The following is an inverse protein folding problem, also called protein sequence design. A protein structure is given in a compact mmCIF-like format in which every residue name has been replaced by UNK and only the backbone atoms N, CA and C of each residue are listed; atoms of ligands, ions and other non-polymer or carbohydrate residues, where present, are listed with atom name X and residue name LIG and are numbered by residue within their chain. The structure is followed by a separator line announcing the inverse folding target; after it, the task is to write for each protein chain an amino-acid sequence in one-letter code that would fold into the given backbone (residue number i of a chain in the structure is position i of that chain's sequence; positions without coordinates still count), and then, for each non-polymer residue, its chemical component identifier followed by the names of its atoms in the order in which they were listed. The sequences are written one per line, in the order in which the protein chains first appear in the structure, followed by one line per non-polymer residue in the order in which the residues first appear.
data_IF_768760004395
#
_entry.id   IF_768760004395
#
_cell.length_a   1.000
_cell.length_b   1.000
_cell.length_c   1.000
_cell.angle_alpha   90.00
_cell.angle_beta   90.00
_cell.angle_gamma   90.00
#
_symmetry.space_group_name_H-M   'P 1'
#
loop_
_entity.id
_entity.type
_entity.pdbx_description
1 polymer ?
#
# COMPACT_ATOMS: atom_id res chain seq x y z
N UNK A 1 -5.99 24.28 12.33
CA UNK A 1 -4.98 24.07 10.37
C UNK A 1 -4.16 23.19 10.96
N UNK A 2 -3.16 23.55 12.06
CA UNK A 2 -1.98 22.12 12.40
C UNK A 2 -3.24 20.62 12.71
N UNK A 3 -4.17 21.03 13.36
CA UNK A 3 -4.87 19.65 13.75
C UNK A 3 -5.17 18.89 12.63
N UNK A 4 -5.42 19.17 11.31
CA UNK A 4 -6.00 19.03 10.25
C UNK A 4 -5.34 17.67 9.57
N UNK A 5 -4.06 18.39 9.43
CA UNK A 5 -2.63 17.87 9.04
C UNK A 5 -2.15 16.16 9.82
N UNK A 6 -2.01 16.44 11.17
CA UNK A 6 -2.45 15.75 12.44
C UNK A 6 -2.85 14.59 12.16
N UNK A 7 -4.57 15.05 12.02
CA UNK A 7 -5.50 13.84 11.59
C UNK A 7 -5.19 13.32 10.12
N UNK A 8 -4.75 14.13 8.99
CA UNK A 8 -4.46 13.65 7.77
C UNK A 8 -3.29 12.51 8.37
N UNK A 9 -2.41 12.30 8.77
CA UNK A 9 -1.00 12.22 8.99
C UNK A 9 -1.74 10.31 10.00
N UNK A 10 -2.41 10.60 10.64
CA UNK A 10 -2.70 9.68 11.56
C UNK A 10 -3.76 8.44 11.27
N UNK A 11 -4.84 9.41 10.18
CA UNK A 11 -5.90 8.47 9.34
C UNK A 11 -4.68 7.47 8.45
N UNK A 12 -4.15 7.97 7.46
CA UNK A 12 -2.85 7.56 7.17
C UNK A 12 -2.09 6.47 6.89
N UNK A 13 -1.23 6.54 8.43
CA UNK A 13 -0.78 6.05 9.04
C UNK A 13 -1.32 4.71 9.55
N UNK A 14 -2.50 4.47 10.28
CA UNK A 14 -3.37 3.92 10.44
C UNK A 14 -3.94 2.84 9.95
N UNK A 15 -4.06 3.82 8.34
CA UNK A 15 -4.55 2.90 7.08
C UNK A 15 -3.49 1.96 6.32
N UNK A 16 -2.25 2.30 6.24
CA UNK A 16 -1.12 1.59 5.90
C UNK A 16 -0.88 0.66 7.04
N UNK A 17 -1.10 0.38 8.36
CA UNK A 17 -0.98 -0.32 9.27
C UNK A 17 -1.41 -1.34 9.34
N UNK A 18 -3.02 -1.17 9.04
CA UNK A 18 -4.20 -1.78 8.77
C UNK A 18 -3.96 -2.74 7.45
N UNK A 19 -3.18 -2.44 6.40
CA UNK A 19 -3.00 -2.83 5.20
C UNK A 19 -1.99 -3.74 5.30
N UNK A 20 -0.76 -3.21 5.77
CA UNK A 20 0.68 -3.98 6.30
C UNK A 20 0.17 -5.32 7.06
N UNK A 21 -0.82 -5.47 7.89
CA UNK A 21 -1.09 -6.38 8.58
C UNK A 21 -2.19 -7.43 7.90
N UNK A 22 -2.94 -6.82 6.85
CA UNK A 22 -4.23 -7.47 6.15
C UNK A 22 -3.18 -8.30 5.08
N UNK A 23 -2.36 -7.67 4.08
CA UNK A 23 -1.79 -8.66 3.06
C UNK A 23 -1.16 -9.59 3.40
N UNK A 24 -0.34 -9.70 4.24
CA UNK A 24 0.32 -10.82 4.71
C UNK A 24 -0.59 -12.00 5.49
N UNK A 25 -1.32 -11.59 6.16
CA UNK A 25 -2.76 -12.49 6.80
C UNK A 25 -3.51 -13.21 6.15
N UNK A 26 -3.82 -12.20 4.87
CA UNK A 26 -4.05 -12.90 3.62
C UNK A 26 -3.49 -13.80 2.41
N UNK A 27 -2.72 -13.51 2.26
CA UNK A 27 -0.91 -14.00 1.55
C UNK A 27 -1.19 -15.73 2.17
N UNK A 28 -0.66 -15.63 3.94
CA UNK A 28 -0.85 -16.79 4.54
C UNK A 28 -2.09 -17.82 4.13
N UNK A 29 -3.58 -17.64 4.53
CA UNK A 29 -4.59 -17.85 4.00
C UNK A 29 -4.32 -18.84 2.71
N UNK A 30 -4.14 -18.16 1.70
CA UNK A 30 -4.03 -18.41 0.25
C UNK A 30 -2.95 -19.67 0.25
N UNK A 31 -1.75 -19.40 1.08
CA UNK A 31 -0.80 -20.47 0.87
C UNK A 31 -1.66 -21.66 1.73
N UNK A 32 -2.01 -21.60 2.60
CA UNK A 32 -2.68 -22.66 3.31
C UNK A 32 -3.55 -23.75 2.39
N UNK A 33 -4.60 -22.68 1.61
CA UNK A 33 -5.75 -23.47 1.37
C UNK A 33 -5.36 -23.69 -0.35
N UNK A 34 -4.72 -22.65 -0.83
CA UNK A 34 -4.44 -22.61 -2.67
C UNK A 34 -2.81 -23.58 -2.76
N UNK A 35 -2.87 -24.54 -2.91
CA UNK A 35 -0.58 -24.91 -2.86
C UNK A 35 -0.39 -24.54 -4.03
N UNK A 36 -1.19 -24.69 -5.33
CA UNK A 36 -0.61 -24.83 -6.47
C UNK A 36 0.41 -23.44 -7.41
N UNK A 37 0.45 -22.01 -6.67
CA UNK A 37 0.04 -20.70 -7.68
C UNK A 37 1.60 -19.88 -7.30
N UNK A 38 2.90 -20.10 -7.55
CA UNK A 38 3.88 -19.61 -7.31
C UNK A 38 4.42 -18.50 -7.23
N UNK A 39 3.27 -18.02 -8.51
CA UNK A 39 3.82 -16.63 -9.24
C UNK A 39 2.68 -15.75 -8.74
N UNK A 40 2.06 -16.11 -8.19
CA UNK A 40 0.54 -15.32 -7.15
C UNK A 40 1.09 -15.11 -6.20
N UNK A 41 2.07 -16.53 -5.16
CA UNK A 41 2.60 -15.94 -4.02
C UNK A 41 3.63 -15.19 -4.47
N UNK A 42 4.62 -15.15 -5.27
CA UNK A 42 5.53 -14.21 -5.62
C UNK A 42 5.26 -12.79 -5.84
N UNK A 43 4.02 -12.82 -6.06
CA UNK A 43 3.57 -11.44 -6.75
C UNK A 43 3.14 -10.58 -5.25
N UNK A 44 2.40 -11.61 -4.47
CA UNK A 44 1.80 -10.72 -3.19
C UNK A 44 2.84 -10.60 -2.37
N UNK A 45 3.97 -11.07 -2.23
CA UNK A 45 5.53 -11.09 -1.45
C UNK A 45 5.87 -9.46 -2.33
N UNK A 46 6.11 -9.52 -3.99
CA UNK A 46 6.47 -8.07 -4.12
C UNK A 46 5.43 -6.58 -3.66
N UNK A 47 4.26 -7.06 -3.85
CA UNK A 47 3.66 -6.18 -3.38
C UNK A 47 3.74 -5.57 -1.90
N UNK A 48 3.83 -6.65 -1.06
CA UNK A 48 4.05 -6.49 0.27
C UNK A 48 5.17 -5.70 0.66
N UNK A 49 6.47 -5.75 0.05
CA UNK A 49 7.64 -5.03 -0.05
C UNK A 49 7.62 -3.48 -0.62
N UNK A 50 6.82 -3.90 -2.01
CA UNK A 50 6.59 -2.39 -2.13
C UNK A 50 5.34 -1.26 -0.87
N UNK A 51 4.63 -2.08 -0.37
CA UNK A 51 4.07 -1.27 0.19
C UNK A 51 4.38 -1.15 1.72
N UNK A 52 5.27 -2.03 1.98
CA UNK A 52 6.23 -1.82 3.05
C UNK A 52 7.43 -0.82 3.15
N UNK A 53 8.18 -0.51 2.14
CA UNK A 53 9.29 0.02 1.97
C UNK A 53 8.61 1.93 0.93
N UNK A 54 7.18 2.39 0.85
CA UNK A 54 6.22 2.99 0.89
C UNK A 54 5.92 3.75 1.94
N UNK A 55 5.11 2.84 2.79
CA UNK A 55 4.88 3.05 4.13
C UNK A 55 6.07 4.14 5.14
N UNK A 56 7.39 2.80 4.98
CA UNK A 56 8.63 3.60 5.89
C UNK A 56 9.02 4.94 5.34
N UNK A 57 8.99 5.30 3.73
CA UNK A 57 9.06 6.75 3.47
C UNK A 57 8.66 7.60 3.12
N UNK A 58 6.95 7.13 3.60
CA UNK A 58 5.97 8.03 4.06
C UNK A 58 6.55 8.50 5.35
N UNK A 59 6.39 7.74 6.56
CA UNK A 59 6.77 8.23 7.59
C UNK A 59 7.97 9.14 7.67
N UNK A 60 9.45 8.41 6.85
CA UNK A 60 10.49 8.95 7.14
C UNK A 60 10.65 10.81 6.65
N UNK A 61 9.74 10.56 5.29
CA UNK A 61 9.74 12.49 4.72
C UNK A 61 8.80 12.76 5.08
N UNK A 62 7.77 12.69 5.86
CA UNK A 62 6.50 13.51 6.89
C UNK A 62 7.64 13.79 7.69
N UNK A 63 7.99 12.97 8.98
CA UNK A 63 8.91 13.35 10.11
C UNK A 63 10.15 14.76 9.81
N UNK A 64 10.38 14.32 8.09
CA UNK A 64 12.16 15.30 7.86
C UNK A 64 11.14 16.69 7.33
N UNK A 65 9.83 16.44 6.91
CA UNK A 65 9.15 18.01 6.24
C UNK A 65 8.52 18.71 7.52
N UNK A 66 8.27 17.93 8.16
CA UNK A 66 8.07 18.75 9.53
C UNK A 66 8.93 19.65 10.86
N UNK A 67 9.78 18.50 10.32
CA UNK A 67 11.22 19.53 10.66
C UNK A 67 11.65 20.79 10.39
N UNK A 68 11.22 21.09 8.92
CA UNK A 68 11.98 21.87 8.10
C UNK A 68 10.42 22.81 7.56
N UNK A 69 9.48 22.64 7.84
CA UNK A 69 8.21 23.26 7.62
C UNK A 69 8.48 24.39 7.87
N UNK A 70 8.21 25.55 6.99
CA UNK A 70 7.88 27.28 7.63
C UNK A 70 6.39 27.91 7.42
N UNK A 71 5.99 26.65 6.45
CA UNK A 71 4.88 27.26 5.56
C UNK A 71 3.24 27.67 6.06
N UNK A 72 3.12 28.36 6.14
CA UNK A 72 1.91 28.93 6.75
C UNK A 72 0.56 28.46 6.45
N UNK A 73 0.72 27.68 5.08
CA UNK A 73 -0.27 26.67 4.71
C UNK A 73 0.33 25.55 4.27
N UNK A 74 0.40 24.50 5.03
CA UNK A 74 0.45 22.69 4.72
C UNK A 74 0.06 21.81 4.05
N UNK A 75 -1.25 22.45 2.91
CA UNK A 75 -1.69 22.45 2.34
C UNK A 75 -1.14 22.92 0.82
N UNK A 76 -0.57 24.08 1.12
CA UNK A 76 -0.10 24.52 -0.57
C UNK A 76 0.93 24.95 0.02
N UNK A 77 1.90 24.32 -0.03
CA UNK A 77 3.58 24.43 -0.18
C UNK A 77 4.13 24.69 -1.56
N UNK A 78 4.76 25.99 -1.98
CA UNK A 78 5.16 26.56 -2.80
C UNK A 78 7.08 25.86 -3.01
N UNK A 79 7.18 25.77 -4.50
CA UNK A 79 8.63 24.68 -4.72
C UNK A 79 9.74 25.16 -3.76
N UNK A 80 9.44 26.78 -3.70
CA UNK A 80 10.78 27.37 -3.08
C UNK A 80 10.58 27.47 -1.44
N UNK A 81 9.41 26.64 -0.79
CA UNK A 81 9.22 26.98 0.61
C UNK A 81 9.97 25.77 0.97
N UNK A 82 10.23 25.91 2.43
CA UNK A 82 11.23 24.66 2.89
C UNK A 82 10.17 23.81 3.55
N UNK A 83 10.19 22.46 3.22
CA UNK A 83 9.60 21.05 3.60
C UNK A 83 8.69 20.51 2.04
N UNK A 84 8.80 21.40 1.07
CA UNK A 84 7.91 21.24 -0.34
C UNK A 84 8.54 19.79 -1.03
N UNK A 85 10.27 19.36 -0.94
CA UNK A 85 10.77 18.45 -1.25
C UNK A 85 10.27 17.24 -0.67
N UNK A 86 10.39 17.27 0.66
CA UNK A 86 10.05 16.48 1.64
C UNK A 86 8.56 16.22 1.45
N UNK A 87 7.84 16.99 1.43
CA UNK A 87 6.37 16.77 1.81
C UNK A 87 5.52 16.38 0.09
N UNK A 88 6.47 16.66 -0.88
CA UNK A 88 6.24 15.88 -2.29
C UNK A 88 6.96 14.31 -2.22
N UNK A 89 7.85 14.09 -1.93
CA UNK A 89 8.53 12.70 -1.66
C UNK A 89 7.34 11.80 -0.61
N UNK A 90 6.79 12.40 0.65
CA UNK A 90 5.91 11.79 1.18
C UNK A 90 4.85 11.80 0.58
N UNK A 91 3.98 12.73 -0.33
CA UNK A 91 3.03 12.09 -1.36
C UNK A 91 3.15 11.02 -1.95
N UNK A 92 4.18 11.28 -3.18
CA UNK A 92 4.93 9.78 -3.84
C UNK A 92 4.58 8.18 -3.41
N UNK A 93 5.45 8.74 -1.73
CA UNK A 93 5.37 7.50 -1.00
C UNK A 93 4.02 6.87 -1.07
N UNK A 94 3.12 7.48 -0.45
CA UNK A 94 1.63 7.22 -0.40
C UNK A 94 1.06 6.66 -1.03
N UNK A 95 1.18 7.59 -2.70
CA UNK A 95 1.02 6.76 -3.60
C UNK A 95 1.71 5.52 -4.00
N UNK A 96 2.74 5.06 -3.58
CA UNK A 96 3.13 3.56 -3.91
C UNK A 96 2.46 2.53 -3.25
N UNK A 97 2.17 3.19 -2.01
CA UNK A 97 1.14 2.06 -1.10
C UNK A 97 0.05 2.13 -1.37
N UNK A 98 -0.71 3.21 -2.35
CA UNK A 98 -1.99 3.23 -2.74
C UNK A 98 -2.06 1.94 -4.26
N UNK A 99 -1.04 2.26 -5.07
CA UNK A 99 -0.77 1.42 -5.82
C UNK A 99 -1.00 0.25 -5.50
N UNK A 100 -0.11 -0.48 -4.39
CA UNK A 100 0.21 -1.89 -3.58
C UNK A 100 -1.46 -2.26 -3.56
N UNK A 101 -2.48 -1.67 -3.12
CA UNK A 101 -3.64 -1.40 -3.12
C UNK A 101 -4.36 -2.16 -3.68
N UNK A 102 -4.13 -1.58 -5.46
CA UNK A 102 -4.80 -1.64 -6.19
C UNK A 102 -4.52 -3.02 -6.82
N UNK A 103 -2.89 -3.28 -6.79
CA UNK A 103 -2.27 -4.50 -7.29
C UNK A 103 -2.89 -5.83 -6.76
N UNK A 104 -2.86 -5.41 -5.23
CA UNK A 104 -3.26 -7.06 -4.34
C UNK A 104 -5.19 -7.01 -4.69
N UNK A 105 -5.53 -6.75 -4.63
CA UNK A 105 -7.01 -6.59 -5.47
C UNK A 105 -6.94 -7.07 -6.25
N UNK A 106 -6.30 -6.54 -7.75
CA UNK A 106 -6.03 -7.33 -9.03
C UNK A 106 -5.79 -8.67 -8.86
N UNK A 107 -4.52 -8.80 -8.20
CA UNK A 107 -3.71 -9.68 -8.01
C UNK A 107 -5.17 -11.15 -7.41
N UNK A 108 -5.88 -10.42 -6.46
CA UNK A 108 -6.61 -11.60 -5.94
C UNK A 108 -8.20 -12.34 -6.60
N UNK A 109 -8.50 -11.09 -7.60
CA UNK A 109 -9.44 -11.16 -8.88
C UNK A 109 -9.07 -12.38 -9.65
N UNK A 110 -7.74 -12.14 -10.07
CA UNK A 110 -7.50 -13.28 -10.81
C UNK A 110 -7.33 -14.64 -10.07
N UNK A 111 -6.64 -14.75 -8.72
CA UNK A 111 -6.98 -15.75 -8.29
C UNK A 111 -7.96 -16.36 -8.53
N UNK A 112 -8.80 -15.10 -8.20
CA UNK A 112 -10.59 -16.46 -7.98
C UNK A 112 -10.62 -16.65 -9.25
N UNK A 113 -10.95 -15.65 -9.94
CA UNK A 113 -11.36 -16.43 -11.57
C UNK A 113 -10.76 -18.01 -12.25
N UNK A 114 -9.32 -17.89 -11.67
CA UNK A 114 -8.26 -18.65 -12.44
C UNK A 114 -9.00 -20.33 -11.48
N UNK A 115 -9.13 -20.03 -10.11
CA UNK A 115 -9.62 -20.74 -9.50
C UNK A 115 -11.06 -21.54 -10.33
N UNK A 116 -12.03 -20.58 -9.97
CA UNK A 116 -13.46 -21.21 -10.90
C UNK A 116 -13.07 -21.86 -11.88
N UNK A 117 -12.38 -21.05 -12.98
CA UNK A 117 -12.03 -21.86 -14.22
C UNK A 117 -11.26 -23.22 -14.14
N UNK A 118 -10.83 -23.71 -12.98
CA UNK A 118 -9.98 -25.10 -12.61
C UNK A 118 -11.29 -25.70 -12.23
N UNK A 119 -11.84 -24.81 -11.47
CA UNK A 119 -12.99 -25.90 -10.38
C UNK A 119 -14.06 -26.73 -11.76
N UNK A 120 -14.88 -25.62 -12.79
CA UNK A 120 -15.22 -26.00 -14.08
C UNK A 120 -14.61 -26.77 -14.92
N UNK A 121 -13.24 -27.00 -15.00
CA UNK A 121 -12.63 -28.10 -15.86
C UNK A 121 -12.89 -29.38 -15.07
N UNK A 122 -12.17 -29.59 -14.02
CA UNK A 122 -12.96 -30.49 -12.92
C UNK A 122 -13.95 -31.33 -13.18
N UNK A 123 -14.86 -30.34 -13.12
CA UNK A 123 -16.92 -30.80 -13.07
C UNK A 123 -17.10 -31.29 -13.75
N UNK A 124 -16.31 -30.61 -15.33
CA UNK A 124 -16.58 -31.22 -16.44
C UNK A 124 -15.81 -32.83 -16.90
N UNK A 125 -14.88 -33.39 -16.55
CA UNK A 125 -14.40 -34.33 -16.64
C UNK A 125 -15.04 -35.73 -15.96
N UNK A 126 -16.13 -35.51 -14.64
CA UNK A 126 -16.45 -36.25 -14.03
C UNK A 126 -17.82 -36.44 -14.58
#
# INVERSE_FOLDING_TARGET
MKDTNQLHFHLTLSNFICHAVAIPLSSLLIVCNFRSWKWFLLARIVVSLQMIIGSYFFVYFNRAGLLVLQAKNLFYIKENEPGYKEFNQCAISEWFVILGLIEITLITGLELRTYENQYEEINKIV
#
